data_IF_077708206544
#
_entry.id   IF_077708206544
#
_cell.length_a   1.000
_cell.length_b   1.000
_cell.length_c   1.000
_cell.angle_alpha   90.00
_cell.angle_beta   90.00
_cell.angle_gamma   90.00
#
_symmetry.space_group_name_H-M   'P 1'
#
loop_
_entity.id
_entity.type
_entity.pdbx_description
1 polymer ?
#
# COMPACT_ATOMS: atom_id res chain seq x y z
N UNK A 1 20.45 24.90 -14.72
CA UNK A 1 18.36 24.44 -15.37
C UNK A 1 18.19 23.43 -14.93
N UNK A 2 17.25 23.12 -14.05
CA UNK A 2 16.85 21.46 -13.73
C UNK A 2 15.71 21.20 -15.07
N UNK A 3 16.13 20.38 -15.78
CA UNK A 3 15.46 19.81 -16.81
C UNK A 3 14.31 18.59 -16.49
N UNK A 4 12.90 19.28 -16.43
CA UNK A 4 11.84 18.80 -16.08
C UNK A 4 11.64 17.59 -16.65
N UNK A 5 11.55 16.26 -16.15
CA UNK A 5 11.42 15.02 -16.38
C UNK A 5 10.00 14.99 -17.00
N UNK A 6 9.86 14.35 -18.54
CA UNK A 6 8.32 14.24 -18.45
C UNK A 6 8.19 12.99 -18.42
N UNK A 7 6.65 12.80 -18.45
CA UNK A 7 6.38 11.84 -18.16
C UNK A 7 6.42 10.21 -18.59
N UNK A 8 6.83 10.63 -20.06
CA UNK A 8 7.26 9.33 -20.86
C UNK A 8 8.81 8.86 -20.22
N UNK A 9 9.34 9.82 -20.15
CA UNK A 9 11.01 9.39 -19.73
C UNK A 9 10.87 8.97 -18.44
N UNK A 10 9.77 9.48 -17.52
CA UNK A 10 9.19 8.99 -15.93
C UNK A 10 9.36 7.08 -16.27
N UNK A 11 8.01 7.27 -17.60
CA UNK A 11 7.41 5.72 -17.65
C UNK A 11 9.17 4.38 -17.97
N UNK A 12 9.34 5.17 -18.89
CA UNK A 12 10.64 4.68 -19.76
C UNK A 12 11.16 3.90 -18.41
N UNK A 13 12.23 4.97 -17.20
CA UNK A 13 12.54 4.53 -16.72
C UNK A 13 12.37 3.86 -15.62
N UNK A 14 10.93 3.99 -15.11
CA UNK A 14 10.37 2.98 -13.98
C UNK A 14 10.38 1.70 -14.92
N UNK A 15 9.92 1.43 -16.18
CA UNK A 15 9.59 0.07 -17.13
C UNK A 15 10.90 -0.49 -16.94
N UNK A 16 12.06 0.22 -17.17
CA UNK A 16 13.36 -0.33 -17.04
C UNK A 16 13.96 -1.23 -15.58
N UNK A 17 13.51 -0.07 -14.66
CA UNK A 17 13.89 -0.66 -12.92
C UNK A 17 13.09 -1.69 -12.48
N UNK A 18 11.56 -2.04 -13.28
CA UNK A 18 10.87 -3.20 -13.15
C UNK A 18 11.58 -4.29 -13.72
N UNK A 19 11.43 -4.08 -14.84
CA UNK A 19 12.19 -5.37 -15.41
C UNK A 19 13.24 -6.12 -14.78
N UNK A 20 14.86 -5.25 -14.20
CA UNK A 20 15.41 -5.31 -12.93
C UNK A 20 14.78 -5.74 -11.62
N UNK A 21 13.93 -5.30 -11.25
CA UNK A 21 13.18 -5.78 -10.27
C UNK A 21 12.77 -7.46 -10.11
N UNK A 22 11.85 -7.67 -11.33
CA UNK A 22 11.14 -8.71 -11.39
C UNK A 22 12.54 -9.70 -12.13
N UNK A 23 13.69 -9.69 -12.41
CA UNK A 23 14.67 -10.84 -12.70
C UNK A 23 15.12 -10.88 -10.85
N UNK A 24 14.93 -10.44 -10.09
CA UNK A 24 15.25 -10.84 -8.81
C UNK A 24 14.29 -11.15 -7.87
N UNK A 25 13.09 -11.14 -8.14
CA UNK A 25 11.89 -11.00 -7.56
C UNK A 25 10.50 -11.58 -8.39
N UNK A 26 10.37 -12.45 -9.24
CA UNK A 26 10.02 -12.83 -10.29
C UNK A 26 8.21 -12.40 -10.04
N UNK A 27 7.26 -12.81 -9.06
CA UNK A 27 6.81 -12.72 -8.45
C UNK A 27 5.92 -11.16 -8.42
N UNK A 28 6.79 -10.36 -8.98
CA UNK A 28 6.71 -8.23 -9.28
C UNK A 28 5.97 -8.81 -10.35
N UNK A 29 6.04 -9.63 -11.34
CA UNK A 29 5.59 -10.12 -12.79
C UNK A 29 4.05 -9.54 -12.49
N UNK A 30 3.38 -11.06 -11.49
CA UNK A 30 2.44 -10.95 -11.51
C UNK A 30 1.51 -10.04 -10.73
N UNK A 31 2.02 -9.04 -9.80
CA UNK A 31 1.66 -8.32 -9.08
C UNK A 31 1.18 -7.20 -9.92
N UNK A 32 2.70 -7.17 -11.24
CA UNK A 32 2.11 -5.83 -12.03
C UNK A 32 1.43 -5.93 -12.81
N UNK A 33 1.14 -6.74 -13.16
CA UNK A 33 -0.24 -7.61 -13.90
C UNK A 33 -1.53 -7.56 -13.85
N UNK A 34 -1.50 -7.80 -12.39
CA UNK A 34 -2.79 -7.44 -11.46
C UNK A 34 -3.04 -6.25 -11.47
N UNK A 35 -1.93 -5.90 -10.57
CA UNK A 35 -2.60 -3.60 -10.36
C UNK A 35 -2.66 -2.95 -11.91
N UNK A 36 -2.09 -3.05 -12.91
CA UNK A 36 -2.48 -2.63 -14.35
C UNK A 36 -3.63 -3.47 -15.03
N UNK A 37 -3.86 -4.42 -14.94
CA UNK A 37 -5.31 -4.74 -14.82
C UNK A 37 -6.25 -3.91 -14.22
N UNK A 38 -6.52 -3.63 -13.08
CA UNK A 38 -7.01 -2.74 -11.93
C UNK A 38 -7.08 -1.65 -12.96
N UNK A 39 -6.21 -0.83 -12.91
CA UNK A 39 -6.06 0.44 -13.86
C UNK A 39 -4.48 1.10 -13.43
N UNK A 40 -4.02 2.34 -14.40
CA UNK A 40 -2.69 2.83 -13.92
C UNK A 40 -2.12 2.39 -15.26
N UNK A 41 -0.47 2.80 -15.03
CA UNK A 41 0.41 2.77 -16.59
C UNK A 41 1.48 1.80 -16.21
N UNK A 42 1.96 1.86 -14.77
CA UNK A 42 2.93 1.52 -14.57
C UNK A 42 3.40 1.00 -12.73
N UNK A 43 3.92 0.43 -12.26
CA UNK A 43 4.14 0.14 -10.87
C UNK A 43 5.43 0.47 -10.75
N UNK A 44 5.85 1.50 -9.63
CA UNK A 44 6.66 1.87 -8.50
C UNK A 44 7.54 0.62 -8.63
N UNK A 45 8.83 0.09 -9.04
CA UNK A 45 9.16 -0.96 -8.25
C UNK A 45 10.18 -0.60 -7.02
N UNK A 46 9.94 -1.72 -5.84
CA UNK A 46 10.72 -1.84 -4.73
C UNK A 46 10.88 -3.09 -4.19
N UNK A 47 11.45 -3.47 -3.62
CA UNK A 47 11.58 -4.32 -2.92
C UNK A 47 10.52 -4.64 -1.60
N UNK A 48 9.58 -6.01 -2.14
CA UNK A 48 8.60 -6.00 -1.20
C UNK A 48 8.20 -7.69 -0.61
N UNK A 49 8.81 -7.89 0.68
CA UNK A 49 8.74 -9.59 1.24
C UNK A 49 7.54 -9.82 1.23
N UNK A 50 6.15 -9.05 0.86
CA UNK A 50 5.16 -9.45 0.98
C UNK A 50 4.17 -9.73 -0.62
N UNK A 51 5.29 -9.70 -1.48
CA UNK A 51 3.99 -9.78 -2.60
C UNK A 51 3.30 -10.94 -2.85
N UNK A 52 3.80 -11.94 -2.73
CA UNK A 52 3.02 -13.28 -2.48
C UNK A 52 1.58 -13.31 -1.71
N UNK A 53 2.12 -13.08 -0.57
CA UNK A 53 0.85 -12.73 0.32
C UNK A 53 0.19 -11.80 -0.50
N UNK A 54 0.47 -10.50 -0.90
CA UNK A 54 -0.95 -9.42 -1.62
C UNK A 54 -1.73 -10.04 -2.65
N UNK A 55 -0.79 -10.76 -3.81
CA UNK A 55 -1.24 -11.88 -4.64
C UNK A 55 -2.76 -12.78 -3.84
N UNK A 56 -2.43 -13.51 -2.70
CA UNK A 56 -3.15 -14.10 -2.60
C UNK A 56 -4.47 -13.57 -1.61
N UNK A 57 -4.03 -12.54 -0.80
CA UNK A 57 -5.33 -12.19 -0.06
C UNK A 57 -5.58 -10.24 -0.22
N UNK A 58 -4.43 -10.10 -1.05
CA UNK A 58 -4.91 -8.62 -1.50
C UNK A 58 -6.37 -8.05 -2.11
N UNK A 59 -6.53 -7.52 -1.54
CA UNK A 59 -8.04 -6.94 -2.75
C UNK A 59 -7.72 -5.31 -2.59
N UNK A 60 -8.82 -5.06 -4.00
CA UNK A 60 -9.04 -3.48 -3.93
C UNK A 60 -9.99 -3.01 -2.61
N UNK A 61 -9.57 -1.45 -2.48
CA UNK A 61 -10.25 -1.24 -1.13
C UNK A 61 -10.77 0.61 -1.75
N UNK A 62 -11.86 0.75 -2.20
CA UNK A 62 -12.51 2.15 -2.41
C UNK A 62 -13.61 2.62 -1.41
N UNK A 63 -13.48 3.94 -1.08
CA UNK A 63 -14.47 4.65 -0.50
C UNK A 63 -14.14 6.50 -0.66
N UNK A 64 -14.63 7.13 0.19
CA UNK A 64 -14.38 8.49 0.34
C UNK A 64 -13.14 8.68 1.04
N UNK A 65 -12.78 9.50 0.59
CA UNK A 65 -11.54 9.86 1.19
C UNK A 65 -11.43 11.10 1.53
N UNK A 66 -11.10 11.18 3.02
CA UNK A 66 -10.41 11.87 4.41
C UNK A 66 -8.96 12.47 4.65
N UNK A 67 -9.06 13.30 4.28
CA UNK A 67 -7.31 13.99 3.84
C UNK A 67 -7.53 14.53 5.46
N UNK A 68 -6.04 13.83 5.80
CA UNK A 68 -5.22 14.30 7.41
C UNK A 68 -3.71 14.61 6.90
N UNK A 69 -3.24 15.51 6.52
CA UNK A 69 -2.55 15.96 6.07
C UNK A 69 -1.20 16.08 6.96
N UNK A 70 -0.34 15.10 6.66
CA UNK A 70 0.87 14.72 7.64
C UNK A 70 2.10 14.82 6.12
N UNK A 71 3.31 14.51 6.97
CA UNK A 71 5.10 14.39 6.66
C UNK A 71 4.67 13.57 5.43
N UNK A 72 5.07 14.40 3.96
CA UNK A 72 4.85 13.90 2.70
C UNK A 72 5.80 12.64 2.49
N UNK A 73 5.64 11.65 2.00
CA UNK A 73 6.59 10.33 1.81
C UNK A 73 6.65 9.53 2.85
N UNK A 74 6.24 10.12 3.82
CA UNK A 74 6.02 9.03 5.39
C UNK A 74 4.97 8.29 5.38
N UNK A 75 3.95 7.51 4.53
CA UNK A 75 2.84 6.73 4.75
C UNK A 75 2.71 6.28 5.88
N UNK A 76 3.49 5.07 5.60
CA UNK A 76 3.65 3.88 6.66
C UNK A 76 3.71 4.49 8.09
N UNK A 77 4.58 5.25 8.27
CA UNK A 77 4.60 5.84 9.39
C UNK A 77 3.66 6.71 10.26
N UNK A 78 3.53 7.81 8.83
CA UNK A 78 2.40 8.75 9.58
C UNK A 78 0.97 8.20 9.88
N UNK A 79 0.62 6.82 9.51
CA UNK A 79 -0.80 6.29 9.91
C UNK A 79 -0.30 5.27 10.82
N UNK A 80 0.66 4.99 11.02
CA UNK A 80 1.16 3.97 12.82
C UNK A 80 1.31 4.97 13.99
N UNK A 81 1.73 6.35 13.97
CA UNK A 81 1.28 7.27 14.76
C UNK A 81 -0.24 7.15 14.90
N UNK A 82 -1.23 7.48 13.90
CA UNK A 82 -2.14 7.88 14.08
C UNK A 82 -3.21 6.57 14.38
N UNK A 83 -2.88 5.74 14.26
CA UNK A 83 -3.28 4.12 14.98
C UNK A 83 -2.69 4.28 16.61
N UNK A 84 -1.50 4.28 17.08
CA UNK A 84 -1.13 4.19 18.30
C UNK A 84 -1.66 5.23 18.86
N UNK A 85 -1.82 5.91 18.82
CA UNK A 85 -2.13 7.42 19.34
C UNK A 85 -3.89 7.74 19.17
N UNK A 86 -4.42 6.43 18.78
CA UNK A 86 -5.93 6.39 18.56
C UNK A 86 -6.73 7.89 18.07
N UNK A 87 -5.78 8.18 17.27
CA UNK A 87 -6.36 9.35 16.89
C UNK A 87 -7.02 9.67 15.41
N UNK A 88 -8.18 10.46 14.89
CA UNK A 88 -8.58 10.80 13.32
C UNK A 88 -9.82 9.56 13.31
N UNK A 89 -10.29 8.76 14.26
CA UNK A 89 -11.29 7.49 13.98
C UNK A 89 -10.81 6.09 13.63
N UNK A 90 -9.89 5.79 13.06
CA UNK A 90 -8.80 4.97 12.30
C UNK A 90 -9.63 3.64 13.16
N UNK A 91 -9.75 2.64 12.40
CA UNK A 91 -10.45 1.16 12.66
C UNK A 91 -9.76 0.41 12.47
N UNK A 92 -8.92 0.37 11.76
CA UNK A 92 -7.76 0.03 10.95
C UNK A 92 -6.84 0.07 9.90
N UNK A 93 -5.83 -0.49 9.45
CA UNK A 93 -4.25 0.24 8.82
C UNK A 93 -5.12 -0.87 7.40
N UNK A 94 -4.77 0.04 5.94
CA UNK A 94 -4.62 -0.85 5.23
C UNK A 94 -2.98 -0.88 4.76
N UNK A 95 -2.65 -1.49 4.22
CA UNK A 95 -0.85 -1.81 3.65
C UNK A 95 -0.97 -2.54 1.82
N UNK A 96 -0.36 -2.27 1.61
CA UNK A 96 -0.45 -2.58 -0.20
C UNK A 96 0.53 -1.47 -1.41
N UNK A 97 -0.23 -1.09 -2.13
CA UNK A 97 -0.18 -0.17 -2.84
C UNK A 97 -1.57 0.88 -3.49
N UNK A 98 -0.77 1.50 -3.56
CA UNK A 98 -2.10 2.99 -4.23
C UNK A 98 -2.14 3.48 -5.32
N UNK A 99 -2.98 4.09 -6.21
CA UNK A 99 -2.97 4.42 -7.33
C UNK A 99 -2.63 5.77 -7.58
N UNK A 100 -1.79 6.52 -7.75
CA UNK A 100 -1.33 8.18 -7.80
C UNK A 100 -2.12 8.47 -8.95
N UNK A 101 -1.78 10.16 -8.95
CA UNK A 101 -2.56 10.61 -10.52
C UNK A 101 -2.20 10.60 -11.41
N UNK A 102 -0.71 10.35 -11.71
CA UNK A 102 0.26 10.46 -12.32
C UNK A 102 0.02 8.82 -13.25
N UNK A 103 -1.00 8.08 -13.07
CA UNK A 103 -0.57 6.44 -13.20
C UNK A 103 -0.32 5.64 -12.90
N UNK A 104 0.82 5.73 -11.73
CA UNK A 104 1.77 4.90 -11.01
C UNK A 104 0.82 4.12 -9.94
N UNK A 105 1.43 2.87 -10.01
CA UNK A 105 1.03 2.49 -8.63
C UNK A 105 2.45 2.60 -7.80
N UNK A 106 2.10 2.58 -6.26
CA UNK A 106 2.99 3.14 -5.31
C UNK A 106 3.03 2.19 -3.80
N UNK A 107 3.81 1.49 -3.46
CA UNK A 107 3.78 1.02 -1.92
C UNK A 107 3.40 2.55 -1.43
N UNK A 108 2.10 1.79 -0.17
CA UNK A 108 1.41 3.23 0.63
C UNK A 108 0.72 2.35 1.86
N UNK A 109 0.55 3.27 2.88
CA UNK A 109 -0.53 2.84 3.66
C UNK A 109 -1.35 4.07 4.10
N UNK A 110 -2.41 3.40 4.53
CA UNK A 110 -3.75 4.61 4.57
C UNK A 110 -4.34 4.00 5.68
N UNK A 111 -5.16 4.99 6.80
CA UNK A 111 -5.91 4.82 7.39
C UNK A 111 -7.20 3.84 7.09
N UNK A 112 -7.98 2.94 7.40
CA UNK A 112 -9.35 2.85 7.16
C UNK A 112 -10.47 3.40 8.46
N UNK A 113 -11.68 3.84 7.85
CA UNK A 113 -12.42 4.64 8.47
C UNK A 113 -13.71 3.59 8.48
N UNK A 114 -14.90 3.65 9.33
CA UNK A 114 -16.23 3.58 8.89
C UNK A 114 -16.87 3.34 7.85
N UNK A 115 -16.43 4.28 7.13
CA UNK A 115 -16.88 5.53 6.27
C UNK A 115 -16.45 5.50 4.94
N UNK A 116 -14.97 5.18 4.92
CA UNK A 116 -13.99 5.79 4.04
C UNK A 116 -12.68 5.07 4.27
N UNK A 117 -11.77 5.94 3.70
CA UNK A 117 -10.18 6.37 3.79
C UNK A 117 -9.61 7.50 4.44
N UNK A 118 -8.68 7.34 5.17
CA UNK A 118 -8.10 8.19 5.87
C UNK A 118 -6.88 8.64 5.18
N UNK A 119 -6.24 9.66 4.24
CA UNK A 119 -5.28 9.58 3.51
C UNK A 119 -4.53 10.66 4.65
N UNK A 120 -3.04 10.25 4.29
CA UNK A 120 -2.24 11.10 5.30
C UNK A 120 -1.16 11.99 4.02
N UNK A 121 -0.96 11.27 2.54
CA UNK A 121 0.14 12.14 2.56
C UNK A 121 -0.53 12.97 0.77
N UNK A 122 -1.21 12.46 0.12
CA UNK A 122 -1.91 12.82 -0.95
C UNK A 122 -3.17 12.15 -1.69
N UNK A 123 -3.96 12.36 -1.96
CA UNK A 123 -5.12 11.71 -2.43
C UNK A 123 -4.68 10.54 -3.15
N UNK A 124 -5.49 9.60 -3.04
CA UNK A 124 -4.96 8.69 -4.43
C UNK A 124 -6.48 7.92 -4.60
N UNK A 125 -6.31 7.58 -6.08
CA UNK A 125 -7.85 7.33 -6.25
C UNK A 125 -8.34 5.62 -6.10
N UNK A 126 -6.71 4.92 -5.99
CA UNK A 126 -7.55 3.34 -5.63
C UNK A 126 -6.49 2.92 -4.75
N UNK A 127 -6.95 1.85 -3.88
CA UNK A 127 -5.79 1.20 -3.05
C UNK A 127 -6.28 -0.45 -3.40
N UNK A 128 -5.01 -0.85 -3.60
CA UNK A 128 -4.69 -2.42 -3.26
C UNK A 128 -4.26 -2.87 -2.23
N UNK A 129 -4.44 -3.57 -1.63
CA UNK A 129 -3.41 -4.10 -0.29
C UNK A 129 -4.05 -5.52 0.44
N UNK A 130 -3.96 -5.29 1.97
CA UNK A 130 -4.13 -5.52 2.85
C UNK A 130 -4.96 -5.24 4.30
N UNK A 131 -5.84 -5.02 4.34
CA UNK A 131 -6.44 -4.42 6.24
C UNK A 131 -5.87 -5.31 7.09
N UNK A 132 -5.13 -4.08 8.34
CA UNK A 132 -4.60 -4.53 9.26
C UNK A 132 -5.56 -4.20 10.57
N UNK A 133 -5.87 -5.17 11.16
CA UNK A 133 -7.11 -4.91 12.47
C UNK A 133 -6.16 -5.20 14.11
N UNK A 134 -6.50 -4.66 14.92
CA UNK A 134 -6.42 -5.11 16.68
C UNK A 134 -4.76 -5.38 16.64
N UNK A 135 -4.54 -6.58 16.90
CA UNK A 135 -3.08 -6.90 17.14
C UNK A 135 -2.47 -6.90 15.97
N UNK A 136 -2.29 -6.92 14.45
CA UNK A 136 -1.41 -6.96 13.11
C UNK A 136 -1.58 -5.40 13.02
N UNK A 137 -2.48 -4.88 13.15
CA UNK A 137 -1.92 -3.60 13.18
C UNK A 137 -0.78 -2.49 14.33
N UNK A 138 -1.61 -3.44 15.26
CA UNK A 138 -0.64 -3.13 16.45
C UNK A 138 1.21 -3.23 16.51
N UNK A 139 1.36 -4.57 15.11
CA UNK A 139 2.83 -4.63 15.19
C UNK A 139 3.06 -4.00 13.98
N UNK A 140 2.16 -3.72 13.11
CA UNK A 140 2.79 -2.61 11.96
C UNK A 140 3.51 -1.47 12.51
N UNK A 141 2.27 -0.71 13.38
CA UNK A 141 2.44 0.46 14.04
C UNK A 141 3.92 0.41 15.19
N UNK A 142 4.29 -0.73 15.84
CA UNK A 142 5.42 -1.16 16.49
C UNK A 142 6.89 -1.16 15.57
N UNK A 143 6.88 -1.73 14.12
CA UNK A 143 7.58 -1.60 13.03
C UNK A 143 8.13 -0.35 12.76
N UNK A 144 7.02 0.43 12.36
CA UNK A 144 7.48 1.96 11.41
C UNK A 144 7.75 2.41 12.64
N UNK A 145 7.48 2.68 14.16
CA UNK A 145 7.54 3.24 14.90
C UNK A 145 9.27 3.34 15.66
N UNK A 146 9.68 1.80 15.44
CA UNK A 146 10.71 1.42 16.49
C UNK A 146 12.33 1.98 15.64
N UNK A 147 12.47 3.37 16.34
CA UNK A 147 13.77 3.63 15.66
C UNK A 147 14.96 3.13 16.10
N UNK A 148 14.83 2.05 16.44
CA UNK A 148 16.30 1.40 17.49
C UNK A 148 16.15 0.16 16.75
N UNK A 149 15.69 -0.46 15.85
CA UNK A 149 15.98 -1.62 15.28
C UNK A 149 16.26 -1.45 13.80
N UNK A 150 17.61 -1.44 13.68
CA UNK A 150 18.52 -1.21 12.32
C UNK A 150 17.73 -2.29 11.07
N UNK A 151 16.70 -1.74 10.46
CA UNK A 151 16.27 -2.64 9.70
C UNK A 151 15.76 -3.88 9.54
N UNK A 152 15.94 -4.59 10.75
CA UNK A 152 15.28 -5.81 11.28
C UNK A 152 14.12 -5.25 10.54
N UNK A 153 13.36 -5.42 9.60
CA UNK A 153 11.93 -5.47 9.30
C UNK A 153 11.54 -6.95 9.53
N UNK A 154 11.23 -6.87 11.11
CA UNK A 154 10.88 -8.04 11.71
C UNK A 154 9.38 -8.66 10.62
N UNK A 155 9.50 -9.89 9.93
CA UNK A 155 8.77 -10.42 8.77
C UNK A 155 7.42 -10.51 9.88
N UNK A 156 6.40 -9.50 9.97
CA UNK A 156 5.54 -10.03 10.15
C UNK A 156 5.16 -11.34 9.36
N UNK A 157 5.23 -12.22 10.52
CA UNK A 157 4.54 -13.64 10.09
C UNK A 157 3.11 -14.00 9.37
N UNK A 158 3.17 -13.05 8.51
CA UNK A 158 1.83 -13.19 8.01
C UNK A 158 1.02 -14.69 8.21
N UNK A 159 1.58 -16.10 8.35
CA UNK A 159 1.07 -16.90 8.50
C UNK A 159 -0.56 -17.32 9.22
N UNK A 160 -1.01 -16.42 9.80
CA UNK A 160 -2.41 -16.85 10.80
C UNK A 160 -3.34 -15.26 10.38
N UNK A 161 -3.14 -14.65 9.21
CA UNK A 161 -4.34 -13.27 9.18
C UNK A 161 -5.23 -14.49 8.71
N UNK A 162 -6.41 -14.04 10.09
CA UNK A 162 -8.08 -13.83 9.69
C UNK A 162 -8.09 -12.91 9.11
N UNK A 163 -8.24 -12.68 7.49
CA UNK A 163 -8.97 -11.04 6.84
C UNK A 163 -10.28 -10.97 7.93
N UNK A 164 -10.14 -10.08 8.76
CA UNK A 164 -11.41 -9.55 10.04
C UNK A 164 -12.50 -9.45 8.86
N UNK A 165 -13.76 -9.80 9.03
CA UNK A 165 -15.05 -9.26 8.23
C UNK A 165 -14.90 -7.58 8.31
N UNK A 166 -14.45 -7.17 7.51
CA UNK A 166 -14.71 -5.31 7.80
C UNK A 166 -16.31 -5.37 7.43
N UNK A 167 -16.78 -4.32 8.56
CA UNK A 167 -18.46 -4.59 8.32
C UNK A 167 -18.52 -3.79 7.18
N UNK A 168 -19.84 -4.71 5.90
CA UNK A 168 -20.63 -3.62 4.80
C UNK A 168 -19.78 -3.05 4.04
N UNK A 169 -20.37 -4.19 2.58
CA UNK A 169 -20.00 -3.70 1.60
C UNK A 169 -18.81 -3.28 0.83
N UNK A 170 -17.58 -2.93 1.13
CA UNK A 170 -16.44 -2.68 0.63
C UNK A 170 -15.42 -3.71 -0.09
N UNK A 171 -16.10 -5.40 -0.40
CA UNK A 171 -15.19 -6.04 -0.60
C UNK A 171 -15.91 -6.62 -2.24
N UNK A 172 -15.14 -6.10 -2.66
CA UNK A 172 -15.47 -6.88 -4.53
C UNK A 172 -14.25 -7.44 -4.58
N UNK A 173 -14.60 -8.87 -4.07
CA UNK A 173 -12.95 -10.24 -4.21
C UNK A 173 -13.43 -10.43 -6.06
N UNK A 174 -11.95 -9.99 -6.12
CA UNK A 174 -12.05 -10.74 -7.80
C UNK A 174 -11.17 -11.97 -7.78
N UNK A 175 -11.96 -12.72 -8.19
CA UNK A 175 -11.85 -14.35 -8.68
C UNK A 175 -10.97 -14.09 -10.25
N UNK A 176 -10.27 -14.25 -10.08
CA UNK A 176 -9.14 -14.27 -11.44
C UNK A 176 -9.81 -15.87 -11.76
N UNK A 177 -10.57 -15.72 -12.79
CA UNK A 177 -10.62 -16.91 -13.70
C UNK A 177 -9.72 -17.41 -14.80
#
# INVERSE_FOLDING_TARGET
>A
MSSVITHEQRKEFLTKRLREAIAKQPELEQLNTLLLGLDGEFLVPRPDDYVLFLLEHGFLTAGPITMHKMDPGSCHYNVAILWKERQQGIVAIATGYALSDDGSWVQHSCGILRDGVLETTEPRSKYFGVVLQGREADLFAANELDEKLPSVRTRLSFRHFEVGNVPGSMHQRWQIE
#
